data_IF_380401819242
#
_entry.id   IF_380401819242
#
_cell.length_a   1.000
_cell.length_b   1.000
_cell.length_c   1.000
_cell.angle_alpha   90.00
_cell.angle_beta   90.00
_cell.angle_gamma   90.00
#
_symmetry.space_group_name_H-M   'P 1'
#
loop_
_entity.id
_entity.type
_entity.pdbx_description
1 polymer ?
#
# COMPACT_ATOMS: atom_id res chain seq x y z
N UNK A 1 41.55 24.51 -15.58
CA UNK A 1 41.95 24.17 -14.00
C UNK A 1 40.80 23.24 -13.05
N UNK A 2 40.07 21.96 -13.80
CA UNK A 2 40.58 20.80 -13.84
C UNK A 2 40.84 20.48 -12.13
N UNK A 3 39.63 19.68 -11.62
CA UNK A 3 39.12 18.38 -10.76
C UNK A 3 40.24 19.01 -9.49
N UNK A 4 40.07 17.12 -8.85
CA UNK A 4 40.06 16.81 -7.46
C UNK A 4 40.44 16.55 -6.26
N UNK A 5 40.37 16.36 -5.53
CA UNK A 5 40.74 15.17 -4.59
C UNK A 5 39.52 14.80 -2.75
N UNK A 6 38.75 14.06 -3.12
CA UNK A 6 39.22 12.74 -2.79
C UNK A 6 40.21 12.20 -1.18
N UNK A 7 39.40 12.03 -0.24
CA UNK A 7 40.17 10.75 0.29
C UNK A 7 38.89 10.58 1.15
N UNK A 8 38.20 9.36 0.68
CA UNK A 8 38.34 8.21 1.13
C UNK A 8 38.11 7.82 2.41
N UNK A 9 36.74 7.24 3.02
CA UNK A 9 36.30 6.43 3.37
C UNK A 9 36.56 4.87 3.46
N UNK A 10 37.77 4.41 4.15
CA UNK A 10 38.37 3.13 3.88
C UNK A 10 38.79 2.65 5.74
N UNK A 11 37.89 1.54 6.24
CA UNK A 11 38.00 0.20 6.39
C UNK A 11 39.03 0.74 8.06
N UNK A 12 37.88 -0.20 8.78
CA UNK A 12 37.53 -1.43 9.18
C UNK A 12 38.79 -2.01 9.80
N UNK A 13 38.02 -2.99 11.02
CA UNK A 13 39.33 -3.28 11.86
C UNK A 13 40.26 -3.65 12.45
N UNK A 14 40.49 -3.53 13.58
CA UNK A 14 41.28 -4.79 14.12
C UNK A 14 40.94 -4.73 15.99
N UNK A 15 41.32 -5.39 16.64
CA UNK A 15 40.43 -6.45 17.51
C UNK A 15 41.04 -5.87 18.97
N UNK A 16 40.16 -5.24 19.93
CA UNK A 16 40.27 -5.33 21.63
C UNK A 16 40.97 -6.16 22.05
N UNK A 17 42.58 -5.42 22.31
CA UNK A 17 43.44 -6.07 23.10
C UNK A 17 44.01 -5.11 24.42
N UNK A 18 43.64 -5.52 25.38
CA UNK A 18 44.32 -4.68 26.81
C UNK A 18 44.96 -4.01 27.37
N UNK A 19 44.60 -3.15 28.22
CA UNK A 19 44.77 -2.56 29.09
C UNK A 19 45.67 -1.67 29.27
N UNK A 20 45.16 -0.59 29.83
CA UNK A 20 46.33 0.86 30.38
C UNK A 20 46.77 1.52 29.38
N UNK A 21 46.08 2.86 28.85
CA UNK A 21 46.76 4.03 28.76
C UNK A 21 45.72 5.08 28.31
N UNK A 22 45.61 6.24 29.02
CA UNK A 22 44.86 7.31 28.57
C UNK A 22 45.56 8.15 28.04
N UNK A 23 45.40 8.27 26.64
CA UNK A 23 45.68 9.03 25.92
C UNK A 23 44.71 9.96 24.70
N UNK A 24 44.24 10.63 25.53
CA UNK A 24 43.82 12.24 24.64
C UNK A 24 44.33 12.88 23.64
N UNK A 25 44.17 12.32 22.63
CA UNK A 25 44.68 13.43 21.74
C UNK A 25 44.19 14.75 21.32
N UNK A 26 44.72 16.04 22.17
CA UNK A 26 44.14 17.39 22.25
C UNK A 26 44.93 17.74 20.78
N UNK A 27 43.46 17.96 20.35
CA UNK A 27 43.46 18.74 18.55
C UNK A 27 43.17 20.41 18.81
N UNK A 28 42.61 20.54 19.27
CA UNK A 28 42.31 22.35 19.44
C UNK A 28 43.01 23.23 20.75
N UNK A 29 43.01 24.46 20.70
CA UNK A 29 43.46 25.67 21.44
C UNK A 29 42.42 25.19 22.49
N UNK A 30 41.11 25.11 22.33
CA UNK A 30 39.79 25.04 23.46
C UNK A 30 40.39 24.04 24.42
N UNK A 31 41.15 22.38 24.20
CA UNK A 31 41.19 21.11 25.24
C UNK A 31 42.61 21.79 26.00
N UNK A 32 43.17 22.76 25.28
CA UNK A 32 44.73 22.93 26.30
C UNK A 32 43.69 23.94 27.49
N UNK A 33 43.00 25.25 27.16
CA UNK A 33 42.68 26.04 28.10
C UNK A 33 42.02 25.24 29.31
N UNK A 34 40.91 23.87 28.80
CA UNK A 34 40.33 23.14 30.02
C UNK A 34 41.30 21.94 30.65
N UNK A 35 42.54 21.61 30.03
CA UNK A 35 43.49 21.27 31.03
C UNK A 35 44.36 21.84 32.34
N UNK A 36 44.16 23.05 31.62
CA UNK A 36 44.96 24.23 32.31
C UNK A 36 44.28 24.40 33.59
N UNK A 37 42.68 24.57 33.41
CA UNK A 37 42.06 25.06 34.96
C UNK A 37 41.85 24.06 35.54
N UNK A 38 42.03 22.80 35.03
CA UNK A 38 41.57 21.43 35.65
C UNK A 38 42.88 21.13 36.67
N UNK A 39 44.41 21.37 36.45
CA UNK A 39 45.53 21.77 37.01
C UNK A 39 45.13 22.00 38.57
N UNK A 40 44.39 23.11 38.67
CA UNK A 40 44.56 24.15 39.62
C UNK A 40 43.33 24.11 40.36
N UNK A 41 42.33 23.11 40.55
CA UNK A 41 41.32 22.79 41.33
C UNK A 41 41.80 22.35 42.83
N UNK A 42 41.46 22.03 43.82
CA UNK A 42 41.66 21.68 44.99
C UNK A 42 41.23 20.24 45.07
N UNK A 43 40.82 19.78 44.32
CA UNK A 43 39.99 18.52 44.26
C UNK A 43 39.61 17.83 42.84
N UNK A 44 40.85 17.56 42.31
CA UNK A 44 40.50 17.23 41.41
C UNK A 44 39.54 15.77 40.65
N UNK A 45 39.25 15.05 41.33
CA UNK A 45 38.21 13.52 41.96
C UNK A 45 37.02 13.99 41.64
N UNK A 46 36.50 15.01 42.44
CA UNK A 46 34.65 15.60 42.35
C UNK A 46 34.57 15.81 41.36
N UNK A 47 35.23 16.68 40.17
CA UNK A 47 35.40 17.52 38.96
C UNK A 47 35.22 16.57 37.74
N UNK A 48 36.25 15.33 37.89
CA UNK A 48 35.80 14.48 36.75
C UNK A 48 34.72 13.29 37.02
N UNK A 49 34.08 13.27 37.99
CA UNK A 49 33.01 12.83 38.29
C UNK A 49 31.57 13.18 37.81
N UNK A 50 31.59 14.80 37.97
CA UNK A 50 30.64 15.60 37.73
C UNK A 50 30.78 15.67 35.91
N UNK A 51 31.70 15.66 35.05
CA UNK A 51 32.19 15.80 33.91
C UNK A 51 31.43 14.41 33.57
N UNK A 52 31.98 12.75 34.28
CA UNK A 52 31.42 11.66 33.46
C UNK A 52 30.25 11.73 33.55
N UNK A 53 29.59 12.36 34.63
CA UNK A 53 27.91 11.84 34.84
C UNK A 53 27.23 12.79 33.43
N UNK A 54 27.80 13.90 33.66
CA UNK A 54 27.14 15.28 32.72
C UNK A 54 27.78 14.34 31.02
N UNK A 55 28.65 13.97 30.51
CA UNK A 55 28.86 13.28 29.25
C UNK A 55 27.88 11.56 29.41
N UNK A 56 27.69 11.00 30.22
CA UNK A 56 26.73 9.84 30.51
C UNK A 56 25.28 10.48 29.60
N UNK A 57 24.91 11.51 30.38
CA UNK A 57 23.93 12.02 30.30
C UNK A 57 23.74 12.48 29.16
N UNK A 58 24.79 13.28 28.51
CA UNK A 58 24.34 13.62 27.02
C UNK A 58 24.58 12.66 26.21
N UNK A 59 25.06 11.43 26.46
CA UNK A 59 25.18 10.20 25.61
C UNK A 59 23.90 9.46 25.42
N UNK A 60 23.40 9.78 26.87
CA UNK A 60 21.25 9.19 26.85
C UNK A 60 20.69 9.85 25.99
N UNK A 61 20.82 11.44 26.86
CA UNK A 61 19.73 11.62 25.83
C UNK A 61 19.86 12.10 23.85
N UNK A 62 20.76 11.98 23.74
CA UNK A 62 21.65 11.39 22.32
C UNK A 62 20.90 10.63 21.72
N UNK A 63 21.12 9.28 22.40
CA UNK A 63 20.34 8.00 22.08
C UNK A 63 18.74 7.70 22.54
N UNK A 64 18.29 8.91 23.13
CA UNK A 64 16.69 8.91 23.21
C UNK A 64 16.01 10.01 22.30
N UNK A 65 16.70 11.00 22.01
CA UNK A 65 16.77 11.90 20.46
C UNK A 65 16.22 10.95 19.19
N UNK A 66 18.23 10.24 19.14
CA UNK A 66 18.39 9.44 17.92
C UNK A 66 17.01 8.16 17.39
N UNK A 67 16.17 7.39 19.01
CA UNK A 67 15.42 6.89 18.58
C UNK A 67 14.02 7.15 18.68
N UNK A 68 14.16 8.32 19.90
CA UNK A 68 12.47 8.76 18.83
C UNK A 68 12.52 9.57 17.56
N UNK A 69 13.61 10.55 16.62
CA UNK A 69 13.40 10.31 15.62
C UNK A 69 13.58 9.22 14.91
N UNK A 70 13.75 7.77 15.14
CA UNK A 70 13.75 6.57 14.46
C UNK A 70 12.08 6.23 14.38
N UNK A 71 11.53 6.19 15.60
CA UNK A 71 10.65 5.84 16.05
C UNK A 71 9.28 7.07 14.96
N UNK A 72 9.29 8.22 14.87
CA UNK A 72 8.92 9.23 13.98
C UNK A 72 9.09 9.07 12.51
N UNK A 73 10.06 8.36 11.90
CA UNK A 73 10.13 8.11 10.69
C UNK A 73 9.46 6.93 10.06
N UNK A 74 9.18 5.87 11.33
CA UNK A 74 8.29 4.54 11.19
C UNK A 74 6.95 4.42 10.85
N UNK A 75 6.36 5.66 11.50
CA UNK A 75 4.67 5.85 11.46
C UNK A 75 4.22 6.62 10.51
N UNK A 76 4.33 6.06 9.34
CA UNK A 76 4.08 6.38 7.87
C UNK A 76 2.91 5.67 7.92
N UNK A 77 1.47 5.70 7.98
CA UNK A 77 0.67 4.70 7.50
C UNK A 77 0.97 4.33 5.94
N UNK A 78 1.20 2.89 5.80
CA UNK A 78 1.56 2.08 4.97
C UNK A 78 0.05 2.77 4.03
N UNK A 79 0.15 3.30 3.20
CA UNK A 79 -1.08 3.67 1.68
C UNK A 79 -0.93 2.62 0.81
N UNK A 80 -1.27 1.56 0.61
CA UNK A 80 -0.87 0.85 -0.91
C UNK A 80 -1.51 1.51 -1.95
N UNK A 81 -1.23 3.20 -2.13
CA UNK A 81 -1.05 3.98 -3.71
C UNK A 81 -0.34 3.42 -4.16
N UNK A 82 -0.38 3.78 -5.68
CA UNK A 82 0.64 3.11 -7.11
C UNK A 82 1.57 4.89 -6.53
N UNK A 83 3.04 4.18 -6.93
CA UNK A 83 3.95 5.70 -6.86
C UNK A 83 3.99 7.04 -7.43
N UNK A 84 4.09 7.81 -7.37
CA UNK A 84 4.30 8.79 -8.13
C UNK A 84 4.74 8.86 -9.36
N UNK A 85 4.36 9.78 -10.28
CA UNK A 85 5.25 9.56 -11.60
C UNK A 85 7.26 10.42 -11.40
N UNK A 86 7.70 9.96 -11.74
CA UNK A 86 9.32 10.80 -11.24
C UNK A 86 9.69 11.34 -12.67
N UNK A 87 8.57 11.69 -13.37
CA UNK A 87 8.74 12.49 -14.52
C UNK A 87 7.64 12.05 -15.72
N UNK A 88 7.61 12.47 -17.42
CA UNK A 88 7.28 12.37 -17.99
C UNK A 88 7.26 11.32 -18.66
N UNK A 89 8.52 10.58 -18.95
CA UNK A 89 9.53 9.37 -19.18
C UNK A 89 8.30 7.98 -18.38
N UNK A 90 7.56 7.40 -19.09
CA UNK A 90 6.71 6.80 -18.66
C UNK A 90 7.93 5.56 -18.67
N UNK A 91 8.21 4.60 -17.75
CA UNK A 91 9.09 3.15 -17.41
C UNK A 91 8.25 2.19 -18.21
N UNK A 92 8.13 2.06 -19.08
CA UNK A 92 7.53 0.51 -20.09
C UNK A 92 8.75 0.12 -19.77
N UNK A 93 8.10 -1.50 -19.43
CA UNK A 93 10.08 -2.16 -19.30
C UNK A 93 10.31 -2.33 -20.50
N UNK A 94 10.83 -1.71 -21.29
CA UNK A 94 10.99 -1.52 -23.16
C UNK A 94 12.11 -0.16 -23.27
N UNK A 95 12.94 -0.35 -24.28
CA UNK A 95 13.48 0.79 -24.68
C UNK A 95 12.56 1.88 -24.80
N UNK A 96 12.82 3.24 -24.58
CA UNK A 96 11.99 4.21 -25.03
C UNK A 96 11.94 4.30 -26.21
N UNK A 97 13.03 3.76 -27.17
CA UNK A 97 12.51 3.95 -28.47
C UNK A 97 11.69 2.72 -29.11
N UNK A 98 11.27 2.13 -28.89
CA UNK A 98 10.24 0.73 -28.82
C UNK A 98 8.88 0.95 -28.52
N UNK A 99 8.49 2.30 -27.85
CA UNK A 99 7.32 2.84 -27.21
C UNK A 99 6.46 3.08 -28.68
N UNK A 100 5.18 2.76 -28.74
CA UNK A 100 4.24 3.21 -29.75
C UNK A 100 2.84 3.42 -29.64
N UNK A 101 1.93 4.05 -30.65
CA UNK A 101 0.82 4.55 -30.34
C UNK A 101 0.26 3.20 -29.63
N UNK A 102 0.14 2.08 -29.86
CA UNK A 102 -0.59 1.29 -29.59
C UNK A 102 -0.43 0.33 -28.28
N UNK A 103 0.65 1.11 -27.23
CA UNK A 103 1.47 0.54 -25.78
C UNK A 103 0.32 1.26 -25.08
N UNK A 104 -0.56 2.85 -25.75
CA UNK A 104 -1.74 3.47 -25.12
C UNK A 104 -2.96 3.05 -25.26
N UNK A 105 -3.04 2.10 -26.49
CA UNK A 105 -4.46 2.05 -27.21
C UNK A 105 -4.95 0.77 -26.38
N UNK A 106 -6.68 0.61 -26.24
CA UNK A 106 -7.58 -0.50 -26.21
C UNK A 106 -8.23 0.01 -26.99
N UNK A 107 -9.10 -1.55 -27.20
CA UNK A 107 -10.22 -1.13 -28.49
C UNK A 107 -11.35 -2.22 -28.01
N UNK A 108 -12.39 -2.45 -27.94
CA UNK A 108 -13.39 -3.50 -27.34
C UNK A 108 -14.50 -3.02 -26.22
N UNK A 109 -14.04 -2.17 -25.73
CA UNK A 109 -15.20 -1.51 -24.60
C UNK A 109 -16.48 -1.33 -25.18
N UNK A 110 -16.82 -0.82 -26.68
CA UNK A 110 -18.52 -1.18 -27.43
C UNK A 110 -18.85 -2.12 -27.18
N UNK A 111 -17.94 -3.62 -27.28
CA UNK A 111 -18.11 -4.70 -27.17
C UNK A 111 -19.30 -5.04 -25.82
N UNK A 112 -20.20 -5.99 -25.74
CA UNK A 112 -21.04 -6.39 -24.48
C UNK A 112 -20.14 -7.82 -23.82
N UNK A 113 -19.38 -7.71 -22.50
CA UNK A 113 -19.00 -8.84 -21.97
C UNK A 113 -19.96 -10.13 -22.10
N UNK A 114 -19.60 -11.37 -21.99
CA UNK A 114 -20.54 -12.77 -22.02
C UNK A 114 -21.06 -12.59 -20.20
N UNK A 115 -22.01 -12.41 -20.08
CA UNK A 115 -22.83 -12.66 -18.79
C UNK A 115 -23.52 -13.68 -18.79
N UNK A 116 -23.17 -14.55 -19.69
CA UNK A 116 -23.74 -16.31 -19.69
C UNK A 116 -23.25 -17.19 -18.21
N UNK A 117 -23.18 -16.59 -17.33
CA UNK A 117 -22.49 -17.50 -15.81
C UNK A 117 -23.31 -17.14 -14.63
N UNK A 118 -22.53 -17.81 -13.87
CA UNK A 118 -23.47 -18.07 -12.38
C UNK A 118 -23.81 -16.81 -11.86
N UNK A 119 -23.14 -15.91 -11.98
CA UNK A 119 -23.38 -14.43 -11.43
C UNK A 119 -23.92 -13.19 -12.23
N UNK A 120 -24.26 -13.54 -13.21
CA UNK A 120 -25.18 -12.56 -14.34
C UNK A 120 -24.34 -11.58 -14.83
N UNK A 121 -23.09 -11.37 -14.82
CA UNK A 121 -22.17 -10.20 -14.78
C UNK A 121 -20.91 -10.70 -15.65
N UNK A 122 -20.43 -9.43 -16.33
CA UNK A 122 -18.92 -9.79 -17.00
C UNK A 122 -18.27 -8.43 -16.64
N UNK A 123 -16.71 -8.40 -16.09
CA UNK A 123 -16.20 -7.27 -15.96
C UNK A 123 -15.02 -7.62 -16.97
N UNK A 124 -14.93 -6.31 -17.72
CA UNK A 124 -13.77 -6.41 -18.69
C UNK A 124 -12.67 -4.86 -18.18
N UNK A 125 -11.47 -5.35 -17.85
CA UNK A 125 -10.50 -4.80 -17.12
C UNK A 125 -9.86 -4.07 -18.04
N UNK A 126 -9.25 -2.91 -18.12
CA UNK A 126 -8.39 -1.96 -18.59
C UNK A 126 -7.52 -1.70 -17.93
N UNK A 127 -6.41 -2.32 -17.48
CA UNK A 127 -5.60 -2.33 -16.72
C UNK A 127 -4.58 -1.71 -17.52
N UNK A 128 -3.15 -2.26 -16.40
CA UNK A 128 -1.61 -2.01 -17.33
C UNK A 128 -1.28 -2.95 -17.71
N UNK A 129 -1.75 -4.43 -17.61
CA UNK A 129 -1.90 -5.48 -18.13
C UNK A 129 -2.63 -5.42 -19.38
N UNK A 130 -3.51 -4.58 -19.89
CA UNK A 130 -3.92 -4.48 -21.20
C UNK A 130 -3.44 -3.13 -22.22
N UNK A 131 -3.37 -1.96 -21.30
CA UNK A 131 -2.36 -0.66 -21.87
C UNK A 131 -1.00 -0.71 -21.18
N UNK A 132 -0.07 -1.02 -21.54
CA UNK A 132 1.22 -0.84 -20.72
C UNK A 132 1.70 0.24 -20.51
N UNK A 133 1.09 1.44 -21.71
CA UNK A 133 1.28 2.79 -21.09
C UNK A 133 0.84 3.19 -19.66
N UNK A 134 -0.56 2.65 -19.13
CA UNK A 134 -0.83 2.85 -18.14
C UNK A 134 0.29 2.52 -16.93
N UNK A 135 1.29 2.29 -16.81
CA UNK A 135 2.78 1.91 -16.14
C UNK A 135 2.67 3.37 -15.56
N UNK A 136 3.00 3.38 -13.94
CA UNK A 136 3.27 4.74 -13.31
C UNK A 136 2.09 5.43 -13.52
N UNK A 137 0.95 5.44 -14.07
CA UNK A 137 -0.04 6.61 -14.41
C UNK A 137 -1.08 6.41 -13.04
N UNK A 138 -0.78 5.55 -12.34
CA UNK A 138 -1.81 5.24 -10.87
C UNK A 138 -3.24 5.40 -11.20
N UNK A 139 -3.64 5.18 -12.41
CA UNK A 139 -5.18 4.92 -13.15
C UNK A 139 -5.42 3.32 -13.78
N UNK A 140 -6.77 3.16 -14.36
CA UNK A 140 -7.15 2.44 -15.03
C UNK A 140 -8.68 2.01 -15.16
N UNK A 141 -9.08 1.28 -16.22
CA UNK A 141 -10.32 1.25 -16.69
C UNK A 141 -11.54 -0.03 -16.40
N UNK A 142 -12.00 -0.20 -16.10
CA UNK A 142 -13.14 -1.20 -16.33
C UNK A 142 -14.94 -1.23 -16.99
N UNK A 143 -14.81 -2.25 -17.64
CA UNK A 143 -16.45 -1.66 -18.33
C UNK A 143 -17.16 -3.09 -17.50
N UNK A 144 -18.43 -3.12 -16.94
CA UNK A 144 -18.97 -3.66 -16.75
C UNK A 144 -20.12 -4.43 -17.37
N UNK A 145 -20.81 -5.13 -17.96
CA UNK A 145 -22.08 -6.04 -18.27
C UNK A 145 -22.93 -6.49 -17.31
N UNK A 146 -24.25 -6.28 -17.46
CA UNK A 146 -25.09 -7.20 -16.27
C UNK A 146 -26.17 -7.46 -16.91
N UNK A 147 -26.63 -8.80 -17.09
CA UNK A 147 -27.68 -9.56 -17.12
C UNK A 147 -28.85 -9.16 -16.51
N UNK A 148 -29.73 -9.11 -17.04
CA UNK A 148 -31.06 -9.15 -15.89
C UNK A 148 -30.97 -9.99 -14.36
N UNK A 149 -31.32 -9.32 -13.36
CA UNK A 149 -30.52 -10.08 -11.86
C UNK A 149 -29.44 -10.60 -11.99
N UNK A 150 -28.00 -10.02 -12.58
CA UNK A 150 -26.78 -9.94 -12.74
C UNK A 150 -26.36 -9.23 -11.27
N UNK A 151 -25.47 -10.02 -10.67
CA UNK A 151 -24.73 -9.14 -9.57
C UNK A 151 -23.22 -9.70 -9.88
N UNK A 152 -22.60 -8.19 -9.89
CA UNK A 152 -21.06 -8.83 -9.28
C UNK A 152 -21.10 -8.29 -7.92
N UNK A 153 -20.52 -9.78 -6.89
CA UNK A 153 -20.48 -9.83 -5.76
C UNK A 153 -20.10 -9.04 -4.85
N UNK A 154 -20.23 -9.20 -3.86
CA UNK A 154 -19.12 -9.04 -2.81
C UNK A 154 -18.04 -8.79 -2.82
N UNK A 155 -16.94 -7.76 -3.32
CA UNK A 155 -15.41 -7.64 -3.73
C UNK A 155 -15.02 -5.98 -3.32
N UNK A 156 -14.07 -6.46 -2.85
CA UNK A 156 -13.16 -5.04 -2.38
C UNK A 156 -12.07 -4.90 -3.62
N UNK A 157 -11.41 -3.75 -3.85
CA UNK A 157 -9.86 -3.14 -4.61
C UNK A 157 -9.02 -2.98 -3.30
N UNK A 158 -8.27 -3.52 -3.04
CA UNK A 158 -7.06 -3.18 -1.89
C UNK A 158 -5.91 -2.09 -2.20
N UNK A 159 -5.78 -1.48 -3.52
CA UNK A 159 -5.14 -0.48 -3.87
C UNK A 159 -5.87 0.24 -4.53
N UNK A 160 -6.80 0.30 -4.66
CA UNK A 160 -7.41 1.52 -5.46
C UNK A 160 -9.02 2.02 -4.98
N UNK A 161 -9.26 3.20 -5.00
CA UNK A 161 -11.02 3.86 -5.34
C UNK A 161 -11.37 3.53 -6.05
N UNK A 162 -12.79 3.10 -6.45
CA UNK A 162 -13.34 2.93 -7.78
C UNK A 162 -14.33 4.33 -7.79
N UNK A 163 -14.30 5.15 -8.99
CA UNK A 163 -15.42 6.03 -9.57
C UNK A 163 -16.34 4.99 -10.22
N UNK A 164 -17.73 4.63 -10.49
CA UNK A 164 -18.30 4.29 -11.48
C UNK A 164 -19.71 4.80 -12.08
N UNK A 165 -19.91 5.18 -13.34
CA UNK A 165 -20.79 5.75 -13.92
C UNK A 165 -21.85 4.34 -14.81
N UNK A 166 -23.35 5.05 -14.37
CA UNK A 166 -23.76 3.66 -15.36
C UNK A 166 -24.33 4.57 -16.48
N UNK A 167 -23.95 3.58 -17.51
CA UNK A 167 -24.10 3.78 -18.95
C UNK A 167 -25.38 3.21 -19.35
N UNK A 168 -25.76 2.57 -19.34
CA UNK A 168 -27.24 2.15 -19.47
C UNK A 168 -28.08 1.34 -18.33
N UNK A 169 -29.41 1.74 -18.02
CA UNK A 169 -30.20 0.76 -17.20
C UNK A 169 -30.06 1.46 -15.96
N UNK A 170 -30.06 0.75 -15.01
CA UNK A 170 -30.23 1.14 -13.56
C UNK A 170 -29.54 -0.29 -12.93
N UNK A 171 -28.85 0.34 -11.47
CA UNK A 171 -27.94 -0.69 -10.41
C UNK A 171 -28.21 -0.42 -9.28
N UNK A 172 -28.47 -1.70 -8.30
CA UNK A 172 -28.46 -1.44 -6.99
C UNK A 172 -26.63 -1.39 -6.84
N UNK A 173 -26.55 -0.23 -5.77
CA UNK A 173 -25.26 -0.54 -5.58
C UNK A 173 -24.79 -0.45 -3.84
N UNK A 174 -23.79 -0.52 -3.39
CA UNK A 174 -23.50 -0.78 -2.06
C UNK A 174 -21.69 -0.86 -1.42
N UNK A 175 -21.80 -0.12 -0.02
CA UNK A 175 -20.63 -0.61 0.37
C UNK A 175 -20.69 -0.42 1.86
N UNK A 176 -19.60 -1.50 2.43
CA UNK A 176 -19.72 -1.23 3.94
C UNK A 176 -18.72 -0.66 4.53
N UNK A 177 -19.02 0.13 5.33
CA UNK A 177 -17.61 0.95 6.24
C UNK A 177 -17.23 -0.05 6.86
N UNK A 178 -15.87 -0.26 7.71
CA UNK A 178 -14.93 -0.86 8.51
C UNK A 178 -15.77 -1.15 9.65
N UNK A 179 -15.20 -1.58 10.64
CA UNK A 179 -15.56 -2.37 12.39
C UNK A 179 -15.15 -0.89 12.86
N UNK A 180 -16.21 -0.30 14.05
CA UNK A 180 -16.84 -1.12 14.39
C UNK A 180 -18.33 -1.62 13.91
N UNK A 181 -18.72 -0.15 12.71
CA UNK A 181 -20.06 0.16 12.68
C UNK A 181 -20.84 -1.15 11.46
N UNK A 182 -19.42 -1.29 10.39
CA UNK A 182 -20.36 -2.24 9.21
C UNK A 182 -21.09 -1.50 8.62
N UNK A 183 -21.40 -0.05 8.53
CA UNK A 183 -22.64 0.30 8.52
C UNK A 183 -22.67 -0.17 6.92
N UNK A 184 -24.06 -0.27 6.27
CA UNK A 184 -24.38 -0.21 5.01
C UNK A 184 -24.85 1.21 3.87
N UNK A 185 -23.54 1.29 3.08
CA UNK A 185 -24.24 2.51 2.65
C UNK A 185 -24.90 2.01 0.79
N UNK A 186 -26.08 2.32 0.54
CA UNK A 186 -26.88 1.74 -0.67
C UNK A 186 -27.77 2.89 -1.12
N UNK A 187 -27.40 2.84 -2.61
CA UNK A 187 -28.40 3.74 -3.54
C UNK A 187 -28.64 3.04 -5.05
N UNK A 188 -29.88 3.19 -5.70
CA UNK A 188 -29.77 3.20 -6.89
C UNK A 188 -29.66 4.41 -7.96
N UNK A 189 -28.92 3.72 -8.87
CA UNK A 189 -28.18 4.69 -9.38
C UNK A 189 -29.00 4.38 -11.11
N UNK A 190 -29.19 5.68 -11.89
CA UNK A 190 -30.10 5.45 -12.89
C UNK A 190 -29.03 5.47 -14.18
N UNK A 191 -28.67 5.57 -15.24
CA UNK A 191 -27.84 6.40 -16.45
C UNK A 191 -27.74 7.90 -16.03
N UNK A 192 -26.74 8.00 -16.35
CA UNK A 192 -25.61 9.01 -15.58
C UNK A 192 -25.22 9.20 -14.43
N UNK A 193 -26.20 8.64 -13.54
CA UNK A 193 -25.54 8.42 -12.20
C UNK A 193 -24.17 8.08 -11.76
N UNK A 194 -23.36 8.64 -11.09
CA UNK A 194 -22.00 8.31 -10.06
C UNK A 194 -21.85 7.95 -9.18
N UNK A 195 -21.06 6.81 -8.25
CA UNK A 195 -21.18 6.29 -7.32
C UNK A 195 -19.76 6.15 -7.13
N UNK A 196 -19.35 5.96 -5.58
CA UNK A 196 -17.88 6.13 -5.37
C UNK A 196 -17.56 5.18 -4.56
N UNK A 197 -16.76 4.22 -4.67
CA UNK A 197 -16.43 2.97 -4.02
C UNK A 197 -14.78 3.27 -3.28
N UNK A 198 -15.01 3.68 -1.89
CA UNK A 198 -13.78 4.10 -0.92
C UNK A 198 -12.82 2.70 -1.24
N UNK A 199 -11.27 2.92 -1.32
CA UNK A 199 -10.10 1.64 -1.33
C UNK A 199 -10.57 1.05 0.07
N UNK A 200 -10.56 -0.61 -0.58
CA UNK A 200 -10.00 -1.29 0.41
C UNK A 200 -11.58 -1.78 1.11
N UNK A 201 -12.65 -0.82 1.38
CA UNK A 201 -14.49 -1.30 1.72
C UNK A 201 -14.74 -2.06 0.83
N UNK A 202 -15.15 -3.71 1.12
CA UNK A 202 -16.38 -4.21 0.59
C UNK A 202 -17.64 -3.86 -0.19
N UNK A 203 -17.87 -4.13 -1.09
CA UNK A 203 -18.94 -3.23 -2.15
C UNK A 203 -19.19 -4.56 -2.96
N UNK A 204 -20.55 -4.13 -3.69
CA UNK A 204 -21.31 -4.77 -4.34
C UNK A 204 -21.85 -3.82 -5.66
N UNK A 205 -22.43 -4.19 -6.84
CA UNK A 205 -23.11 -3.92 -7.81
C UNK A 205 -24.11 -4.92 -8.14
N UNK A 206 -25.80 -4.94 -8.18
CA UNK A 206 -26.61 -5.66 -8.67
C UNK A 206 -27.51 -4.90 -9.72
N UNK A 207 -27.51 -5.64 -10.20
CA UNK A 207 -29.11 -5.53 -11.69
C UNK A 207 -30.33 -6.06 -11.43
N UNK A 208 -31.08 -5.62 -10.30
CA UNK A 208 -31.97 -5.97 -9.74
C UNK A 208 -33.47 -5.67 -10.67
N UNK A 209 -33.40 -5.51 -11.55
CA UNK A 209 -34.05 -5.06 -13.26
C UNK A 209 -34.15 -6.16 -14.32
N UNK A 210 -34.94 -6.10 -15.10
CA UNK A 210 -35.48 -7.25 -15.95
C UNK A 210 -34.31 -7.22 -17.11
N UNK A 211 -34.13 -6.22 -17.13
CA UNK A 211 -33.41 -5.50 -18.31
C UNK A 211 -31.95 -5.03 -18.37
N UNK A 212 -31.11 -5.78 -19.39
CA UNK A 212 -29.64 -5.80 -19.22
C UNK A 212 -29.10 -4.07 -18.78
N UNK A 213 -27.91 -4.00 -17.88
CA UNK A 213 -27.64 -2.59 -17.38
C UNK A 213 -25.86 -2.57 -17.54
N UNK A 214 -25.24 -1.69 -17.95
CA UNK A 214 -23.80 -1.09 -17.99
C UNK A 214 -23.48 -0.41 -17.62
N UNK A 215 -22.32 0.01 -16.63
CA UNK A 215 -21.30 0.50 -16.26
C UNK A 215 -19.55 1.02 -16.64
N UNK A 216 -19.21 1.68 -16.52
CA UNK A 216 -17.98 2.28 -16.11
C UNK A 216 -17.32 2.06 -15.19
N UNK A 217 -16.35 2.40 -14.73
CA UNK A 217 -15.66 2.56 -13.98
C UNK A 217 -14.11 3.18 -14.09
N UNK A 218 -13.28 4.02 -13.62
CA UNK A 218 -12.13 4.25 -13.14
C UNK A 218 -12.24 4.08 -12.00
N UNK A 219 -10.37 3.50 -11.77
CA UNK A 219 -10.05 2.80 -10.27
C UNK A 219 -8.52 3.70 -10.62
N UNK A 220 -8.26 4.18 -9.08
CA UNK A 220 -7.44 5.11 -8.57
C UNK A 220 -5.67 3.96 -8.91
N UNK A 221 -5.70 3.05 -9.27
CA UNK A 221 -4.57 2.79 -9.57
C UNK A 221 -4.57 1.88 -10.89
N UNK A 222 -3.26 1.44 -11.41
CA UNK A 222 -2.96 0.97 -12.59
C UNK A 222 -3.17 -0.39 -12.45
N UNK A 223 -3.05 -0.93 -11.34
CA UNK A 223 -3.42 -2.36 -10.69
C UNK A 223 -3.87 -2.59 -9.43
N UNK A 224 -5.46 -2.25 -9.76
CA UNK A 224 -6.05 -2.63 -8.26
C UNK A 224 -6.51 -3.29 -7.48
N UNK A 225 -6.23 -4.51 -8.09
CA UNK A 225 -6.41 -6.01 -7.57
C UNK A 225 -7.68 -6.18 -7.40
N UNK A 226 -7.97 -7.26 -7.08
CA UNK A 226 -9.63 -7.63 -6.72
C UNK A 226 -9.69 -9.01 -5.95
N UNK A 227 -10.58 -8.90 -4.95
CA UNK A 227 -10.59 -9.76 -4.04
C UNK A 227 -12.35 -10.25 -4.10
N UNK A 228 -12.69 -11.02 -4.68
CA UNK A 228 -14.20 -11.27 -4.56
C UNK A 228 -14.23 -12.09 -3.06
N UNK A 229 -14.85 -12.00 -2.28
CA UNK A 229 -15.28 -12.47 -0.80
C UNK A 229 -15.70 -13.49 -0.71
N UNK A 230 -16.52 -14.30 -1.17
CA UNK A 230 -16.99 -15.49 -1.50
C UNK A 230 -15.92 -16.15 -2.46
N UNK A 231 -15.44 -15.95 -3.37
CA UNK A 231 -14.49 -16.79 -3.55
C UNK A 231 -12.64 -16.96 -2.54
N UNK A 232 -12.77 -15.37 -2.05
CA UNK A 232 -11.62 -15.95 -1.32
C UNK A 232 -11.42 -16.43 0.24
N UNK A 233 -12.70 -16.59 0.52
CA UNK A 233 -12.94 -17.11 1.34
C UNK A 233 -13.37 -18.49 1.57
N UNK A 234 -13.85 -19.13 1.03
CA UNK A 234 -14.63 -20.29 0.28
C UNK A 234 -13.76 -21.17 -0.85
N UNK A 235 -13.10 -20.61 -2.05
CA UNK A 235 -12.61 -21.25 -3.01
C UNK A 235 -11.21 -21.16 -3.18
N UNK A 236 -10.61 -20.31 -2.04
CA UNK A 236 -8.86 -20.33 -1.93
C UNK A 236 -8.41 -21.45 -2.32
N UNK A 237 -7.29 -21.66 -2.68
CA UNK A 237 -6.02 -22.43 -2.90
C UNK A 237 -4.79 -22.11 -1.95
N UNK A 238 -4.56 -23.28 -0.78
CA UNK A 238 -5.64 -24.31 -0.38
C UNK A 238 -6.33 -23.60 0.33
N UNK A 239 -7.12 -24.53 0.42
CA UNK A 239 -8.84 -24.09 1.57
C UNK A 239 -8.33 -23.39 2.71
N UNK A 240 -8.95 -22.49 2.89
CA UNK A 240 -9.05 -22.36 4.55
C UNK A 240 -9.58 -23.16 5.45
N UNK A 241 -9.02 -23.37 6.57
CA UNK A 241 -9.49 -24.73 7.45
C UNK A 241 -10.81 -24.89 7.82
N UNK A 242 -11.54 -25.77 7.64
CA UNK A 242 -13.31 -26.15 8.31
C UNK A 242 -13.23 -25.24 9.77
N UNK A 243 -12.33 -25.83 10.56
CA UNK A 243 -13.03 -25.26 11.52
C UNK A 243 -12.48 -23.93 11.81
N UNK A 244 -11.82 -23.26 11.18
CA UNK A 244 -11.32 -21.49 10.86
C UNK A 244 -12.85 -21.18 10.37
N UNK A 245 -13.22 -21.69 9.36
CA UNK A 245 -14.68 -21.12 8.61
C UNK A 245 -15.81 -21.35 9.92
N UNK A 246 -15.99 -22.54 10.10
CA UNK A 246 -16.75 -22.93 11.02
C UNK A 246 -17.55 -22.02 12.14
N UNK A 247 -15.92 -21.52 13.06
CA UNK A 247 -16.06 -20.55 13.99
C UNK A 247 -15.96 -19.30 13.84
N UNK A 248 -15.87 -19.23 12.66
CA UNK A 248 -16.12 -17.57 12.21
C UNK A 248 -17.06 -16.91 11.85
N UNK A 249 -17.75 -17.96 10.71
CA UNK A 249 -19.22 -18.02 10.76
C UNK A 249 -20.35 -18.43 11.83
N UNK A 250 -20.19 -18.93 12.34
CA UNK A 250 -21.02 -19.35 13.72
C UNK A 250 -22.05 -20.82 12.75
N UNK A 251 -21.38 -21.70 11.84
CA UNK A 251 -22.14 -22.65 11.70
C UNK A 251 -21.50 -24.06 11.57
N UNK A 252 -22.17 -24.84 11.33
CA UNK A 252 -21.32 -26.31 11.35
C UNK A 252 -20.70 -26.51 10.01
N UNK A 253 -19.18 -27.43 9.86
CA UNK A 253 -18.83 -27.50 9.17
C UNK A 253 -19.27 -28.20 7.69
N UNK A 254 -20.44 -28.99 7.80
CA UNK A 254 -20.79 -29.40 6.68
C UNK A 254 -21.92 -28.23 6.23
N UNK A 255 -22.01 -27.08 6.82
CA UNK A 255 -23.12 -25.84 5.87
C UNK A 255 -21.42 -25.30 5.37
N UNK A 256 -20.04 -25.14 5.90
CA UNK A 256 -18.79 -24.36 5.18
C UNK A 256 -18.62 -25.50 4.03
N UNK A 257 -18.32 -26.87 4.05
CA UNK A 257 -18.08 -27.84 2.99
C UNK A 257 -19.83 -27.69 1.89
N UNK A 258 -20.76 -27.64 2.11
CA UNK A 258 -22.20 -27.23 1.52
C UNK A 258 -21.78 -26.13 0.53
N UNK A 259 -21.59 -24.40 1.32
CA UNK A 259 -21.01 -23.80 0.57
C UNK A 259 -19.72 -23.50 -0.33
N UNK A 260 -18.59 -24.27 -0.02
CA UNK A 260 -17.12 -24.56 -0.35
C UNK A 260 -17.87 -25.33 -1.64
N UNK A 261 -18.60 -25.98 -1.63
CA UNK A 261 -19.23 -26.78 -2.98
C UNK A 261 -19.81 -26.10 -4.05
N UNK A 262 -20.14 -24.81 -4.06
CA UNK A 262 -20.08 -23.57 -4.78
C UNK A 262 -19.14 -22.58 -5.72
N UNK A 263 -17.99 -23.11 -5.21
CA UNK A 263 -16.57 -22.76 -5.35
C UNK A 263 -15.79 -23.18 -6.61
#
# INVERSE_FOLDING_TARGET
>A
MAYPLVLSLKYLLLPWTDSTACAVQMNTLRDLKMFYKYSNSSNPIYSIKQHLVQTKSMEMASRIIFLALVALASTSPAMASDPNQLGDSMRIQQDAQMVTVDDFFFSGLDKPGNTSNAVGSKVTPVSVAQIPGLNTLGISLVRIDYAPFGLNPPHTHPRATEVLVVLKGALLVGFVTSNPENKHHTKVLNKGDVFVFPQGLIHYQYNNWTTNSVAIAGLSSQNPGVITVGNAIFGSTPPISDDVLAKAFHVSKETVDAIRAKF
#
